data_IF_499703767932
#
_entry.id   IF_499703767932
#
_cell.length_a   1.000
_cell.length_b   1.000
_cell.length_c   1.000
_cell.angle_alpha   90.00
_cell.angle_beta   90.00
_cell.angle_gamma   90.00
#
_symmetry.space_group_name_H-M   'P 1'
#
loop_
_entity.id
_entity.type
_entity.pdbx_description
1 polymer ?
#
# COMPACT_ATOMS: atom_id res chain seq x y z
N UNK A 1 -25.18 3.83 9.34
CA UNK A 1 -24.17 3.15 8.26
C UNK A 1 -22.92 3.12 9.24
N UNK A 2 -21.68 2.83 8.38
CA UNK A 2 -20.22 2.74 8.67
C UNK A 2 -19.69 3.91 9.08
N UNK A 3 -19.85 5.14 8.69
CA UNK A 3 -19.44 6.47 9.22
C UNK A 3 -20.24 6.56 11.13
N UNK A 4 -21.28 6.95 11.01
CA UNK A 4 -21.83 7.31 11.82
C UNK A 4 -21.70 6.49 13.12
N UNK A 5 -21.39 4.61 12.53
CA UNK A 5 -21.18 3.74 14.09
C UNK A 5 -19.47 4.35 14.57
N UNK A 6 -18.73 4.38 13.02
CA UNK A 6 -17.04 4.83 14.08
C UNK A 6 -16.92 6.09 14.80
N UNK A 7 -18.13 7.07 14.43
CA UNK A 7 -17.96 8.44 15.02
C UNK A 7 -18.75 7.74 16.69
N UNK A 8 -19.75 7.00 16.52
CA UNK A 8 -20.69 6.72 17.98
C UNK A 8 -19.78 6.03 18.89
N UNK A 9 -18.57 5.07 17.99
CA UNK A 9 -17.84 4.34 18.81
C UNK A 9 -16.66 5.07 19.26
N UNK A 10 -15.77 6.11 18.67
CA UNK A 10 -15.03 6.92 19.08
C UNK A 10 -15.63 7.70 20.00
N UNK A 11 -16.81 8.18 20.30
CA UNK A 11 -17.47 9.37 21.25
C UNK A 11 -17.57 8.59 22.42
N UNK A 12 -17.95 7.32 22.42
CA UNK A 12 -18.52 6.77 23.76
C UNK A 12 -17.63 6.32 24.46
N UNK A 13 -15.79 6.25 24.58
CA UNK A 13 -15.03 5.94 24.53
C UNK A 13 -14.60 6.71 25.73
N UNK A 14 -13.80 6.09 27.18
CA UNK A 14 -13.37 4.72 26.93
C UNK A 14 -14.66 3.90 28.21
N UNK A 15 -14.88 2.74 27.23
CA UNK A 15 -15.77 1.50 27.82
C UNK A 15 -17.26 2.00 27.86
N UNK A 16 -17.70 2.56 26.66
CA UNK A 16 -18.66 2.99 26.49
C UNK A 16 -19.53 2.27 25.14
N UNK A 17 -20.78 2.42 25.11
CA UNK A 17 -21.87 2.46 24.38
C UNK A 17 -22.61 3.73 23.93
N UNK A 18 -22.33 3.75 22.47
CA UNK A 18 -23.69 5.30 22.27
C UNK A 18 -24.23 4.61 21.03
N UNK A 19 -25.95 4.83 20.85
CA UNK A 19 -26.92 4.56 19.90
C UNK A 19 -26.97 5.62 19.70
N UNK A 20 -26.84 6.21 17.97
CA UNK A 20 -26.97 7.47 17.69
C UNK A 20 -28.60 7.07 16.60
N UNK A 21 -30.09 7.28 17.32
CA UNK A 21 -31.20 7.07 16.88
C UNK A 21 -31.25 8.08 15.27
N UNK A 22 -31.74 7.15 14.57
CA UNK A 22 -32.13 7.49 12.94
C UNK A 22 -32.39 9.22 12.69
N UNK A 23 -33.48 9.86 13.95
CA UNK A 23 -34.46 10.94 13.70
C UNK A 23 -32.76 12.12 14.63
N UNK A 24 -32.06 12.32 14.99
CA UNK A 24 -31.05 12.68 15.80
C UNK A 24 -29.82 12.82 15.11
N UNK A 25 -29.46 11.81 13.50
CA UNK A 25 -28.55 11.93 12.80
C UNK A 25 -27.91 13.67 12.65
N UNK A 26 -28.48 14.60 12.47
CA UNK A 26 -28.16 15.71 12.56
C UNK A 26 -27.64 16.26 13.88
N UNK A 27 -28.70 16.16 14.92
CA UNK A 27 -28.14 16.69 16.07
C UNK A 27 -26.65 15.92 16.98
N UNK A 28 -26.63 14.74 16.24
CA UNK A 28 -25.14 13.79 16.88
C UNK A 28 -24.24 14.60 15.95
N UNK A 29 -23.98 14.85 14.54
CA UNK A 29 -23.05 15.18 13.53
C UNK A 29 -23.12 16.87 13.42
N UNK A 30 -23.42 17.52 13.31
CA UNK A 30 -23.70 18.65 13.13
C UNK A 30 -22.63 19.68 14.12
N UNK A 31 -22.83 19.11 15.14
CA UNK A 31 -21.78 19.98 16.00
C UNK A 31 -20.12 19.44 15.99
N UNK A 32 -19.95 18.62 15.16
CA UNK A 32 -18.64 17.72 15.32
C UNK A 32 -17.76 18.55 14.27
N UNK A 33 -16.27 18.85 14.64
CA UNK A 33 -15.28 19.47 13.69
C UNK A 33 -15.26 18.80 12.39
N UNK A 34 -15.19 19.78 11.36
CA UNK A 34 -15.21 18.82 9.42
C UNK A 34 -13.89 17.53 9.84
N UNK A 35 -12.77 17.66 10.68
CA UNK A 35 -11.87 16.65 10.90
C UNK A 35 -12.59 15.45 11.40
N UNK A 36 -13.80 15.65 11.80
CA UNK A 36 -14.85 14.29 11.80
C UNK A 36 -14.99 13.32 10.91
N UNK A 37 -15.15 14.11 9.65
CA UNK A 37 -15.47 13.75 8.36
C UNK A 37 -14.73 12.56 7.36
N UNK A 38 -14.53 11.34 7.48
CA UNK A 38 -14.26 10.74 6.60
C UNK A 38 -13.73 11.12 5.41
N UNK A 39 -12.29 11.18 4.95
CA UNK A 39 -11.68 11.42 3.95
C UNK A 39 -10.88 13.67 4.13
N UNK A 40 -11.32 13.84 5.42
CA UNK A 40 -10.38 14.93 6.09
C UNK A 40 -9.07 14.44 6.43
N UNK A 41 -8.04 14.53 6.17
CA UNK A 41 -7.01 14.96 6.90
C UNK A 41 -6.44 16.51 6.84
N UNK A 42 -5.36 16.78 7.29
CA UNK A 42 -4.81 17.92 7.14
C UNK A 42 -4.78 18.94 6.11
N UNK A 43 -4.26 18.42 4.98
CA UNK A 43 -4.68 19.23 3.57
C UNK A 43 -6.40 19.87 3.25
N UNK A 44 -7.16 18.69 3.37
CA UNK A 44 -8.73 18.95 3.28
C UNK A 44 -8.84 19.73 4.02
N UNK A 45 -8.32 19.84 5.21
CA UNK A 45 -9.11 20.31 6.61
C UNK A 45 -8.47 22.24 6.61
N UNK A 46 -6.97 22.10 5.83
CA UNK A 46 -6.77 23.34 5.92
C UNK A 46 -7.61 23.77 4.65
N UNK A 47 -7.47 23.15 3.45
CA UNK A 47 -8.64 23.71 2.65
C UNK A 47 -9.97 24.19 2.77
N UNK A 48 -11.04 23.50 3.44
CA UNK A 48 -12.11 23.92 4.32
C UNK A 48 -12.11 24.90 5.41
N UNK A 49 -11.13 25.08 5.90
CA UNK A 49 -10.69 26.04 6.92
C UNK A 49 -10.60 27.21 5.66
N UNK A 50 -9.93 26.94 4.91
CA UNK A 50 -9.68 28.72 3.93
C UNK A 50 -11.08 29.07 3.51
N UNK A 51 -12.16 28.04 3.55
CA UNK A 51 -13.39 28.73 3.32
C UNK A 51 -14.46 28.87 4.22
N UNK A 52 -13.92 29.01 4.98
CA UNK A 52 -14.45 29.46 6.77
C UNK A 52 -14.89 28.13 7.32
N UNK A 53 -14.99 27.02 7.03
CA UNK A 53 -16.04 25.65 7.56
C UNK A 53 -14.97 25.59 8.46
N UNK A 54 -15.73 24.83 9.77
CA UNK A 54 -14.98 24.56 11.15
C UNK A 54 -15.91 23.70 11.55
N UNK A 55 -17.16 23.09 11.31
CA UNK A 55 -17.84 22.36 11.35
C UNK A 55 -18.42 20.88 10.43
N UNK A 56 -19.07 19.93 10.66
CA UNK A 56 -20.22 19.28 9.98
C UNK A 56 -21.38 20.06 9.59
N UNK A 57 -21.71 21.13 10.13
CA UNK A 57 -22.90 21.80 9.70
C UNK A 57 -22.79 22.54 8.74
N UNK A 58 -21.68 23.51 8.93
CA UNK A 58 -20.85 24.54 7.74
C UNK A 58 -20.89 23.34 6.51
N UNK A 59 -20.29 22.10 6.38
CA UNK A 59 -20.28 21.43 5.28
C UNK A 59 -21.70 21.52 5.00
N UNK A 60 -22.56 20.44 5.29
CA UNK A 60 -23.83 20.16 5.29
C UNK A 60 -24.58 21.45 4.79
N UNK A 61 -23.98 22.71 4.54
CA UNK A 61 -25.01 23.58 4.65
C UNK A 61 -24.46 24.39 3.41
N UNK A 62 -23.31 23.69 2.81
CA UNK A 62 -22.62 24.49 1.51
C UNK A 62 -23.42 23.80 0.30
N UNK A 63 -23.50 24.29 -1.08
CA UNK A 63 -23.79 24.02 -1.67
C UNK A 63 -22.77 22.99 -2.58
N UNK A 64 -23.37 21.57 -2.43
CA UNK A 64 -23.13 20.30 -3.13
C UNK A 64 -21.34 20.68 -4.63
N UNK A 65 -21.98 21.34 -5.01
CA UNK A 65 -21.53 21.86 -6.50
C UNK A 65 -19.97 22.82 -5.96
N UNK A 66 -19.92 23.44 -4.82
CA UNK A 66 -19.28 24.49 -4.22
C UNK A 66 -18.16 23.59 -3.99
N UNK A 67 -18.91 22.82 -2.85
CA UNK A 67 -18.03 21.86 -2.06
C UNK A 67 -17.02 20.78 -2.97
N UNK A 68 -17.44 20.47 -4.14
CA UNK A 68 -16.87 19.86 -4.91
C UNK A 68 -15.73 20.88 -5.89
N UNK A 69 -16.09 22.06 -6.21
CA UNK A 69 -14.98 22.88 -6.67
C UNK A 69 -14.18 22.99 -5.98
N UNK A 70 -14.17 22.71 -4.69
CA UNK A 70 -13.26 23.59 -3.96
C UNK A 70 -12.21 22.18 -3.51
N UNK A 71 -12.65 21.10 -3.12
CA UNK A 71 -12.09 19.72 -2.87
C UNK A 71 -11.48 18.81 -3.61
N UNK A 72 -12.44 18.58 -4.78
CA UNK A 72 -12.51 17.86 -6.15
C UNK A 72 -13.72 17.24 -5.88
N UNK A 73 -14.49 16.42 -7.30
CA UNK A 73 -15.66 16.02 -7.96
C UNK A 73 -15.77 14.79 -6.40
N UNK A 74 -14.74 14.36 -6.94
CA UNK A 74 -15.88 12.73 -5.79
C UNK A 74 -15.64 13.00 -4.35
N UNK A 75 -14.67 13.86 -3.78
CA UNK A 75 -14.08 13.93 -2.45
C UNK A 75 -15.45 15.08 -2.38
N UNK A 76 -15.71 16.13 -2.77
CA UNK A 76 -17.15 16.88 -2.49
C UNK A 76 -18.27 16.46 -2.46
N UNK A 77 -18.22 15.49 -3.44
CA UNK A 77 -19.75 14.41 -3.26
C UNK A 77 -19.38 14.09 -1.96
N UNK A 78 -18.63 13.01 -1.77
CA UNK A 78 -18.49 12.10 -0.72
C UNK A 78 -18.39 13.17 0.86
N UNK A 79 -17.87 14.40 0.86
CA UNK A 79 -18.00 15.18 1.73
C UNK A 79 -19.17 15.56 1.91
N UNK A 80 -20.09 15.84 1.22
CA UNK A 80 -21.54 16.74 1.46
C UNK A 80 -22.95 14.95 1.80
N UNK A 81 -22.83 14.48 1.25
CA UNK A 81 -22.88 13.01 1.43
C UNK A 81 -22.54 12.37 2.88
N UNK A 82 -22.09 12.46 3.27
CA UNK A 82 -20.89 12.04 4.95
C UNK A 82 -21.82 13.47 6.00
N UNK A 83 -21.71 14.51 5.25
CA UNK A 83 -22.21 16.01 6.15
C UNK A 83 -23.48 15.40 6.31
N UNK A 84 -24.20 14.96 5.78
CA UNK A 84 -25.81 14.69 5.46
C UNK A 84 -26.29 13.94 6.30
N UNK A 85 -25.03 12.87 6.84
CA UNK A 85 -25.27 11.51 7.60
C UNK A 85 -25.49 10.15 6.61
N UNK A 86 -25.32 10.69 5.24
CA UNK A 86 -25.78 9.43 4.32
C UNK A 86 -24.31 8.61 4.02
N UNK A 87 -24.45 7.73 3.95
CA UNK A 87 -23.14 6.43 3.96
C UNK A 87 -23.57 5.27 3.30
N UNK A 88 -23.44 5.13 2.17
CA UNK A 88 -24.27 3.37 0.92
C UNK A 88 -23.24 2.58 1.32
N UNK A 89 -21.87 2.94 1.77
CA UNK A 89 -20.72 1.53 1.35
C UNK A 89 -21.43 0.22 2.61
N UNK A 90 -21.43 -0.75 2.38
CA UNK A 90 -21.72 -1.96 2.45
C UNK A 90 -20.82 -2.82 3.32
N UNK A 91 -20.94 -3.16 4.32
CA UNK A 91 -20.23 -4.12 4.61
C UNK A 91 -20.01 -5.14 4.06
N UNK A 92 -18.69 -4.94 3.73
CA UNK A 92 -17.90 -6.23 2.78
C UNK A 92 -17.19 -7.35 4.12
N UNK A 93 -17.19 -8.27 4.44
CA UNK A 93 -16.47 -8.88 4.93
C UNK A 93 -14.79 -9.91 4.56
N UNK A 94 -15.24 -9.52 3.17
CA UNK A 94 -13.54 -9.78 2.76
C UNK A 94 -13.78 -9.18 1.37
N UNK A 95 -12.48 -8.38 1.71
CA UNK A 95 -11.74 -7.93 0.40
C UNK A 95 -10.85 -7.96 -0.22
N UNK A 96 -10.55 -8.87 -1.63
CA UNK A 96 -9.56 -9.10 -2.54
C UNK A 96 -8.53 -8.43 -2.22
N UNK A 97 -7.42 -8.86 -1.66
CA UNK A 97 -6.08 -8.27 -1.71
C UNK A 97 -5.31 -7.46 -2.93
N UNK A 98 -5.32 -6.61 -3.02
CA UNK A 98 -5.16 -5.88 -4.64
C UNK A 98 -3.34 -5.38 -5.00
N UNK A 99 -2.63 -5.89 -3.59
CA UNK A 99 -1.26 -5.59 -3.85
C UNK A 99 -0.80 -6.15 -2.62
N UNK A 100 0.19 -6.58 -2.40
CA UNK A 100 1.73 -7.32 -1.74
C UNK A 100 2.69 -6.86 -1.50
N UNK A 101 3.68 -6.31 -0.59
CA UNK A 101 5.02 -5.54 -0.79
C UNK A 101 5.47 -5.47 0.73
N UNK A 102 6.49 -4.85 0.37
CA UNK A 102 7.08 -5.02 1.72
C UNK A 102 8.16 -3.79 1.77
N UNK A 103 8.30 -2.31 2.69
CA UNK A 103 8.70 -1.21 2.41
C UNK A 103 9.57 -1.07 4.14
N UNK A 104 10.64 -0.48 4.48
CA UNK A 104 11.33 -0.09 5.81
C UNK A 104 11.88 1.62 4.99
N UNK A 105 11.97 2.22 6.74
CA UNK A 105 12.41 3.24 6.99
C UNK A 105 13.69 3.02 7.64
N UNK A 106 14.55 3.45 7.16
CA UNK A 106 16.05 2.84 7.04
C UNK A 106 17.04 3.78 8.36
N UNK A 107 16.88 3.69 9.68
CA UNK A 107 17.53 3.96 10.75
C UNK A 107 18.64 5.56 10.42
N UNK A 108 18.95 5.19 9.33
CA UNK A 108 20.26 6.21 8.70
C UNK A 108 19.95 6.36 7.35
N UNK A 109 20.40 7.26 6.45
CA UNK A 109 20.12 7.51 4.73
C UNK A 109 21.30 6.55 3.78
N UNK A 110 20.44 5.55 3.49
CA UNK A 110 21.23 5.04 2.13
C UNK A 110 21.74 6.14 1.23
N UNK A 111 23.29 6.12 1.10
CA UNK A 111 24.03 6.68 -0.18
C UNK A 111 24.98 5.86 -0.78
N UNK A 112 24.83 4.72 -0.57
CA UNK A 112 25.69 3.48 -1.73
C UNK A 112 25.04 3.02 -2.56
N UNK A 113 24.86 3.27 -3.69
CA UNK A 113 24.63 2.22 -4.73
C UNK A 113 24.33 0.58 -4.31
N UNK A 114 25.81 0.24 -4.47
CA UNK A 114 25.62 -1.32 -3.71
C UNK A 114 24.42 -1.66 -2.36
N UNK A 115 24.53 -0.39 -1.59
CA UNK A 115 23.78 -0.81 -0.10
C UNK A 115 22.32 -0.68 -0.62
N UNK A 116 21.77 0.11 -1.67
CA UNK A 116 20.76 -0.07 -2.23
C UNK A 116 20.32 -0.59 -3.27
N UNK A 117 20.97 -1.78 -3.94
CA UNK A 117 20.81 -2.63 -4.60
C UNK A 117 20.22 -3.33 -3.88
N UNK A 118 20.99 -4.30 -2.64
CA UNK A 118 20.96 -4.98 -1.74
C UNK A 118 19.57 -5.06 -0.97
N UNK A 119 19.53 -4.09 -0.46
CA UNK A 119 18.13 -3.62 0.27
C UNK A 119 16.87 -3.78 -0.61
N UNK A 120 17.15 -3.40 -2.11
CA UNK A 120 16.13 -3.95 -2.71
C UNK A 120 15.81 -5.34 -2.72
N UNK A 121 16.94 -6.07 -3.37
CA UNK A 121 17.02 -7.52 -3.15
C UNK A 121 16.40 -8.30 -1.85
N UNK A 122 16.38 -7.90 -0.68
CA UNK A 122 15.92 -7.88 0.48
C UNK A 122 14.55 -7.92 0.70
N UNK A 123 14.15 -6.49 0.29
CA UNK A 123 12.71 -6.13 -0.04
C UNK A 123 11.68 -7.08 -1.11
N UNK A 124 12.47 -7.42 -2.08
CA UNK A 124 11.91 -8.34 -3.13
C UNK A 124 11.92 -9.74 -2.77
N UNK A 125 12.85 -10.25 -2.14
CA UNK A 125 12.60 -11.49 -1.40
C UNK A 125 11.22 -11.83 -0.63
N UNK A 126 11.38 -10.56 0.81
CA UNK A 126 10.66 -10.62 1.31
C UNK A 126 9.02 -10.40 0.73
N UNK A 127 8.85 -10.12 0.11
CA UNK A 127 7.87 -9.27 -1.01
C UNK A 127 7.31 -10.81 -1.91
N UNK A 128 8.22 -11.55 -2.20
CA UNK A 128 8.54 -12.46 -2.97
C UNK A 128 7.55 -14.04 -2.04
N UNK A 129 8.14 -14.22 -0.77
CA UNK A 129 7.26 -14.92 0.01
C UNK A 129 6.27 -14.89 0.70
N UNK A 130 5.96 -13.34 0.79
CA UNK A 130 4.43 -12.98 1.44
C UNK A 130 3.21 -13.20 0.54
N UNK A 131 3.92 -12.79 -0.98
CA UNK A 131 2.80 -13.24 -1.76
C UNK A 131 2.63 -14.73 -2.43
N UNK A 132 3.96 -15.62 -2.34
CA UNK A 132 3.58 -17.55 -2.37
C UNK A 132 2.91 -17.85 -1.24
N UNK A 133 3.34 -17.37 0.50
CA UNK A 133 2.24 -17.69 1.57
C UNK A 133 1.31 -17.51 1.38
N UNK A 134 1.06 -16.35 0.82
CA UNK A 134 -0.79 -16.18 1.04
C UNK A 134 -1.23 -16.72 -0.66
N UNK A 135 -0.51 -17.37 -0.91
CA UNK A 135 -0.87 -18.11 -2.50
C UNK A 135 -1.59 -17.18 -3.81
N UNK A 136 -0.58 -16.22 -3.76
CA UNK A 136 -1.08 -15.16 -4.81
C UNK A 136 0.05 -15.04 -5.91
N UNK A 137 0.13 -14.85 -7.00
CA UNK A 137 1.17 -14.20 -8.13
C UNK A 137 0.39 -12.86 -8.55
N UNK A 138 1.58 -11.96 -9.27
CA UNK A 138 1.14 -10.62 -9.66
C UNK A 138 1.80 -10.24 -10.86
N UNK A 139 1.51 -9.18 -11.59
CA UNK A 139 2.32 -9.03 -13.04
C UNK A 139 2.67 -7.35 -12.60
N UNK A 140 2.38 -6.50 -11.44
CA UNK A 140 2.94 -4.88 -11.83
C UNK A 140 3.95 -5.18 -10.61
N UNK A 141 5.44 -4.74 -11.31
CA UNK A 141 6.11 -4.72 -9.92
C UNK A 141 6.43 -2.83 -9.68
N UNK A 142 6.36 -2.64 -8.71
CA UNK A 142 6.65 -1.00 -7.84
C UNK A 142 6.95 -0.58 -7.30
N UNK A 143 8.57 0.21 -7.54
CA UNK A 143 9.35 0.56 -6.65
C UNK A 143 8.80 1.95 -6.12
N UNK A 144 8.99 2.37 -4.64
CA UNK A 144 9.11 3.15 -4.06
C UNK A 144 10.26 3.71 -3.02
N UNK A 145 10.63 4.83 -3.72
CA UNK A 145 11.86 5.71 -3.46
C UNK A 145 11.00 6.67 -2.52
N UNK A 146 11.73 6.73 -0.77
CA UNK A 146 11.53 8.21 -0.26
C UNK A 146 13.15 8.99 -0.07
N UNK A 147 13.45 10.18 -0.73
CA UNK A 147 14.59 10.77 0.00
C UNK A 147 14.30 11.58 1.23
N UNK A 148 15.98 11.75 1.38
CA UNK A 148 16.09 12.24 3.04
C UNK A 148 15.38 13.55 3.16
N UNK A 149 15.23 14.17 2.01
CA UNK A 149 14.29 15.91 1.57
C UNK A 149 12.58 15.03 2.08
N UNK A 150 12.10 14.04 2.14
CA UNK A 150 10.94 13.70 2.08
C UNK A 150 10.18 13.53 0.86
N UNK A 151 11.27 14.09 -0.21
CA UNK A 151 10.02 13.50 -1.58
C UNK A 151 10.43 12.01 -1.94
N UNK A 152 9.05 11.95 -2.03
CA UNK A 152 8.81 10.15 -2.96
C UNK A 152 8.76 10.06 -4.12
N UNK A 153 9.23 9.51 -4.71
CA UNK A 153 9.02 8.85 -5.97
C UNK A 153 8.84 7.59 -6.23
N UNK A 154 7.78 7.24 -7.13
CA UNK A 154 7.57 5.85 -7.37
C UNK A 154 7.50 5.38 -8.56
N UNK A 155 7.52 4.11 -8.93
CA UNK A 155 8.24 3.81 -10.50
C UNK A 155 7.48 2.62 -10.53
N UNK A 156 6.70 2.35 -11.82
CA UNK A 156 5.70 0.54 -11.87
C UNK A 156 6.38 0.05 -13.33
N UNK A 157 6.59 -1.20 -13.00
CA UNK A 157 6.43 -2.08 -14.78
C UNK A 157 5.77 -3.03 -14.25
N UNK A 158 5.13 -3.15 -15.33
CA UNK A 158 3.84 -4.44 -15.69
C UNK A 158 4.75 -5.20 -16.58
N UNK A 159 5.04 -6.76 -16.11
CA UNK A 159 5.61 -7.53 -16.50
C UNK A 159 4.52 -8.40 -18.01
N UNK A 160 4.85 -9.28 -18.80
CA UNK A 160 4.24 -9.61 -19.82
C UNK A 160 3.66 -10.67 -19.00
N UNK A 161 4.59 -11.54 -18.37
CA UNK A 161 4.30 -12.77 -17.07
C UNK A 161 3.57 -12.85 -15.63
N UNK A 162 3.05 -12.98 -15.31
CA UNK A 162 2.75 -13.20 -14.14
C UNK A 162 3.89 -13.74 -13.18
N UNK A 163 4.36 -13.09 -11.62
CA UNK A 163 5.33 -13.10 -11.11
C UNK A 163 5.17 -13.85 -9.80
N UNK A 164 5.85 -14.20 -9.23
CA UNK A 164 5.84 -14.61 -7.47
C UNK A 164 7.12 -15.11 -6.66
N UNK A 165 8.43 -15.19 -7.63
CA UNK A 165 9.54 -15.07 -7.11
C UNK A 165 10.81 -13.70 -6.91
N UNK A 166 11.69 -14.04 -6.51
CA UNK A 166 12.26 -12.73 -5.36
C UNK A 166 13.25 -12.43 -7.07
N UNK A 167 13.77 -13.34 -7.85
CA UNK A 167 14.50 -12.75 -9.16
C UNK A 167 14.00 -11.95 -9.82
N UNK A 168 12.41 -12.57 -10.53
CA UNK A 168 11.66 -11.52 -11.31
C UNK A 168 11.67 -10.12 -11.06
N UNK A 169 11.01 -10.24 -9.60
CA UNK A 169 10.56 -8.85 -8.77
C UNK A 169 11.96 -8.18 -8.73
N UNK A 170 12.97 -8.44 -7.82
CA UNK A 170 14.20 -8.02 -7.89
C UNK A 170 14.49 -7.49 -9.40
N UNK A 171 14.96 -8.22 -10.34
CA UNK A 171 14.78 -7.28 -11.85
C UNK A 171 14.34 -6.66 -11.94
N UNK A 172 13.08 -6.17 -12.24
CA UNK A 172 12.02 -5.52 -11.66
C UNK A 172 12.36 -4.45 -11.18
N UNK A 173 12.38 -4.57 -9.87
CA UNK A 173 12.67 -3.64 -8.92
C UNK A 173 13.71 -2.81 -8.96
N UNK A 174 15.42 -3.43 -9.73
CA UNK A 174 16.24 -3.30 -9.64
C UNK A 174 16.65 -2.31 -10.98
N UNK A 175 15.91 -2.57 -12.24
CA UNK A 175 15.80 -1.76 -13.22
C UNK A 175 15.59 -0.39 -13.20
N UNK A 176 13.67 -0.66 -12.48
CA UNK A 176 13.56 0.68 -12.39
C UNK A 176 13.96 1.67 -11.41
N UNK A 177 15.28 1.16 -10.74
CA UNK A 177 16.11 1.88 -10.07
C UNK A 177 16.99 2.43 -10.54
N UNK A 178 17.39 1.88 -11.50
CA UNK A 178 18.86 1.91 -12.38
C UNK A 178 18.07 2.99 -13.64
N UNK A 179 16.67 3.31 -13.93
CA UNK A 179 16.37 4.13 -14.69
C UNK A 179 15.77 5.53 -14.21
N UNK A 180 15.86 5.52 -12.45
CA UNK A 180 15.92 6.99 -11.92
C UNK A 180 17.29 7.64 -12.26
N UNK A 181 18.07 7.25 -12.05
CA UNK A 181 19.41 7.90 -11.91
C UNK A 181 19.77 8.54 -11.28
N UNK A 182 19.45 8.43 -9.62
CA UNK A 182 19.58 8.94 -8.76
C UNK A 182 21.05 10.15 -8.59
N UNK A 183 21.04 11.16 -9.20
CA UNK A 183 22.31 11.86 -8.75
C UNK A 183 22.75 12.11 -7.37
N UNK A 184 23.62 11.20 -6.80
CA UNK A 184 23.74 11.13 -5.09
C UNK A 184 22.73 10.73 -4.06
N UNK A 185 22.09 9.84 -4.75
CA UNK A 185 21.01 9.63 -3.67
C UNK A 185 21.32 9.09 -2.06
N UNK A 186 20.27 9.99 -1.33
CA UNK A 186 19.92 9.76 0.07
C UNK A 186 18.80 9.48 0.21
N UNK A 187 18.56 7.89 0.80
CA UNK A 187 17.15 7.49 0.43
C UNK A 187 17.21 6.95 1.76
N UNK A 188 16.01 7.53 2.72
CA UNK A 188 15.24 6.94 4.13
C UNK A 188 14.16 5.95 3.91
N UNK A 189 13.74 5.84 2.78
CA UNK A 189 12.97 4.71 2.89
C UNK A 189 13.14 4.15 1.28
N UNK A 190 12.78 2.35 1.08
CA UNK A 190 13.17 1.95 -0.10
C UNK A 190 11.25 1.03 0.44
N UNK A 191 10.91 0.74 -0.98
CA UNK A 191 9.80 -0.28 -0.99
C UNK A 191 9.34 -1.19 -2.29
N UNK A 192 9.25 -2.08 -2.09
CA UNK A 192 8.75 -2.79 -3.16
C UNK A 192 7.69 -3.75 -2.46
N UNK A 193 6.57 -3.64 -3.88
CA UNK A 193 5.54 -4.01 -3.99
C UNK A 193 4.90 -4.69 -5.39
N UNK A 194 3.74 -5.83 -5.52
CA UNK A 194 3.53 -6.36 -6.56
C UNK A 194 2.18 -5.55 -6.33
N UNK A 195 1.47 -5.35 -7.66
CA UNK A 195 -0.05 -5.24 -7.89
C UNK A 195 -0.96 -5.62 -9.11
N UNK A 196 -1.98 -5.88 -9.04
CA UNK A 196 -2.69 -6.87 -9.72
C UNK A 196 -2.73 -8.23 -9.35
N UNK A 197 -2.81 -8.67 -7.93
CA UNK A 197 -2.46 -9.91 -7.22
C UNK A 197 -3.57 -10.42 -7.48
N UNK A 198 -3.54 -11.83 -8.42
CA UNK A 198 -4.22 -13.42 -8.58
C UNK A 198 -3.83 -14.39 -7.72
N UNK A 199 -5.32 -14.79 -7.65
CA UNK A 199 -5.11 -16.48 -6.68
C UNK A 199 -4.23 -17.11 -7.69
N UNK A 200 -3.68 -17.90 -7.18
CA UNK A 200 -2.67 -19.34 -7.64
C UNK A 200 -1.21 -19.31 -8.46
N UNK A 201 -1.08 -19.72 -8.48
CA UNK A 201 0.26 -20.19 -9.36
C UNK A 201 0.28 -19.15 -10.64
N UNK A 202 1.78 -18.21 -11.10
CA UNK A 202 1.83 -17.89 -12.07
C UNK A 202 1.24 -18.04 -12.93
N UNK A 203 0.34 -17.98 -14.21
CA UNK A 203 0.15 -17.84 -15.56
C UNK A 203 1.61 -18.04 -16.35
N UNK A 204 2.46 -18.72 -17.05
CA UNK A 204 2.82 -19.01 -17.75
C UNK A 204 2.88 -19.41 -19.12
N UNK A 205 3.01 -18.55 -20.22
CA UNK A 205 2.79 -19.39 -21.53
C UNK A 205 4.05 -20.19 -21.75
N UNK A 206 3.65 -21.56 -21.73
CA UNK A 206 4.78 -22.99 -22.56
C UNK A 206 4.94 -22.17 -23.61
N UNK A 207 6.01 -21.89 -23.84
CA UNK A 207 6.88 -22.06 -25.13
C UNK A 207 7.33 -23.24 -25.33
N UNK A 208 6.85 -23.83 -26.62
CA UNK A 208 6.75 -24.76 -27.59
C UNK A 208 7.70 -24.74 -27.99
N UNK A 209 8.96 -23.93 -28.29
CA UNK A 209 10.23 -23.52 -28.78
C UNK A 209 11.25 -23.73 -27.98
N UNK A 210 11.11 -23.77 -26.75
CA UNK A 210 12.05 -23.26 -25.85
C UNK A 210 13.15 -24.46 -24.88
N UNK A 211 13.48 -25.36 -25.67
CA UNK A 211 14.07 -26.72 -25.30
C UNK A 211 15.75 -25.81 -24.87
N UNK A 212 15.84 -25.06 -24.29
CA UNK A 212 17.48 -24.05 -24.18
C UNK A 212 16.86 -23.55 -22.65
N UNK A 213 15.78 -23.36 -22.17
CA UNK A 213 16.29 -22.72 -20.80
C UNK A 213 16.54 -23.45 -19.60
N UNK A 214 17.19 -23.20 -18.48
CA UNK A 214 18.14 -24.25 -17.76
C UNK A 214 16.90 -24.67 -16.69
N UNK A 215 16.97 -25.16 -15.83
CA UNK A 215 16.07 -25.60 -14.85
C UNK A 215 15.21 -24.14 -14.06
N UNK A 216 14.10 -23.97 -14.14
CA UNK A 216 13.49 -22.60 -14.24
C UNK A 216 13.41 -21.95 -12.59
N UNK A 217 13.68 -21.50 -12.46
CA UNK A 217 13.66 -19.95 -11.00
C UNK A 217 12.77 -20.74 -10.14
N UNK A 218 11.21 -21.23 -10.78
CA UNK A 218 10.34 -21.65 -10.07
C UNK A 218 11.12 -22.91 -9.13
N UNK A 219 11.70 -23.93 -9.75
CA UNK A 219 12.01 -25.32 -9.32
C UNK A 219 12.96 -24.93 -7.94
N UNK A 220 13.45 -23.88 -8.36
CA UNK A 220 14.66 -23.43 -7.04
C UNK A 220 14.35 -22.54 -5.94
N UNK A 221 12.88 -22.07 -5.77
CA UNK A 221 12.23 -21.68 -5.14
C UNK A 221 11.38 -22.35 -4.58
N UNK A 222 10.66 -23.20 -5.27
CA UNK A 222 10.00 -24.28 -4.30
C UNK A 222 11.01 -25.28 -3.43
N UNK A 223 11.83 -25.35 -3.83
CA UNK A 223 12.90 -25.89 -3.04
C UNK A 223 13.48 -25.12 -1.95
N UNK A 224 13.64 -23.35 -1.75
CA UNK A 224 13.53 -22.84 -1.17
C UNK A 224 12.97 -22.26 -0.16
N UNK A 225 11.69 -22.67 -0.53
CA UNK A 225 10.53 -22.42 0.42
C UNK A 225 10.29 -23.58 1.05
N UNK A 226 10.37 -24.95 0.37
CA UNK A 226 10.51 -26.32 1.49
C UNK A 226 11.49 -26.13 2.77
N UNK A 227 12.63 -25.94 2.17
CA UNK A 227 13.88 -25.46 3.51
C UNK A 227 13.45 -24.73 4.28
N UNK A 228 12.43 -23.64 4.33
CA UNK A 228 12.15 -22.32 4.82
C UNK A 228 11.23 -22.89 6.10
N UNK A 229 10.21 -24.30 5.58
CA UNK A 229 9.42 -24.35 6.13
C UNK A 229 9.54 -25.20 6.80
N UNK A 230 10.88 -26.41 7.00
CA UNK A 230 11.20 -27.21 7.43
C UNK A 230 12.44 -26.55 8.91
N UNK A 231 13.31 -25.76 8.38
CA UNK A 231 14.57 -24.99 9.05
C UNK A 231 14.04 -23.74 9.32
N UNK A 232 13.17 -23.21 9.20
CA UNK A 232 13.02 -21.54 9.41
C UNK A 232 13.49 -20.73 8.20
N UNK A 233 13.21 -18.92 8.28
CA UNK A 233 13.14 -18.31 7.19
C UNK A 233 14.53 -17.81 6.74
N UNK A 234 15.49 -18.01 8.31
CA UNK A 234 17.43 -17.84 8.16
C UNK A 234 17.62 -19.00 7.63
N UNK A 235 16.91 -20.28 7.35
CA UNK A 235 17.95 -21.06 6.80
C UNK A 235 18.21 -21.55 5.57
N UNK A 236 17.99 -20.68 4.37
CA UNK A 236 18.08 -20.32 3.04
C UNK A 236 17.99 -19.19 2.72
N UNK A 237 18.93 -17.65 1.99
CA UNK A 237 18.21 -16.58 1.64
C UNK A 237 19.62 -16.68 0.13
N UNK A 238 19.48 -15.69 -0.79
CA UNK A 238 20.32 -14.86 -1.59
C UNK A 238 21.90 -14.95 -0.83
N UNK A 239 22.79 -15.46 -1.34
CA UNK A 239 24.28 -15.55 -0.73
C UNK A 239 24.50 -13.71 -1.12
N UNK A 240 23.78 -12.45 -1.45
CA UNK A 240 24.29 -11.74 -1.54
C UNK A 240 23.52 -10.42 0.21
N UNK A 241 22.72 -11.38 0.54
CA UNK A 241 22.13 -10.98 1.72
C UNK A 241 22.76 -11.35 3.34
N UNK A 242 23.57 -12.72 3.20
CA UNK A 242 24.20 -13.43 3.64
C UNK A 242 25.62 -12.15 4.61
N UNK A 243 25.58 -11.74 5.92
CA UNK A 243 26.98 -11.14 6.31
C UNK A 243 27.71 -12.19 6.32
N UNK A 244 29.24 -11.46 5.77
CA UNK A 244 30.45 -12.45 6.14
C UNK A 244 31.15 -12.96 7.45
N UNK A 245 30.02 -12.75 8.34
CA UNK A 245 30.42 -13.16 9.54
C UNK A 245 30.07 -14.34 10.04
N UNK A 246 29.56 -15.41 9.18
CA UNK A 246 29.95 -16.69 9.89
C UNK A 246 30.91 -17.65 9.63
N UNK A 247 31.90 -17.14 10.41
CA UNK A 247 33.36 -17.73 10.55
C UNK A 247 33.75 -17.59 11.85
#
# INVERSE_FOLDING_TARGET
NKFLAKLASQKAKPDGLLLVPAHDIEGFLHPLPITALWGVGEKTGEALRRLGLKTVADVAAMPRRTLQRAVGDSLGAHLFDLATGVDERVVTPHEPTKSVGSEETFSHDLDSTPEIIREILRLSERTAGRLRGAGLCGRTVTLKVRFSNFKTITRSRTLEEEVDNTHEIYDAARSLYEKLDPVRPRIRLLGVSVSGVTPGPPRRQMSLLSGAGGPGWTEATEAIDSIRERFGDEAVGPAALLDGDDR
#
